data_IF_034191499751
#
_entry.id   IF_034191499751
#
_cell.length_a   1.000
_cell.length_b   1.000
_cell.length_c   1.000
_cell.angle_alpha   90.00
_cell.angle_beta   90.00
_cell.angle_gamma   90.00
#
_symmetry.space_group_name_H-M   'P 1'
#
loop_
_entity.id
_entity.type
_entity.pdbx_description
1 polymer ?
#
# COMPACT_ATOMS: atom_id res chain seq x y z
N UNK A 1 12.87 9.81 -2.72
CA UNK A 1 12.91 8.15 -2.47
C UNK A 1 12.92 8.36 -4.00
N UNK A 2 14.24 7.16 -4.35
CA UNK A 2 13.85 6.84 -5.70
C UNK A 2 12.73 6.10 -6.33
N UNK A 3 12.33 6.02 -7.91
CA UNK A 3 10.87 5.47 -8.17
C UNK A 3 10.97 3.87 -7.57
N UNK A 4 11.53 3.30 -8.16
CA UNK A 4 11.80 1.85 -7.45
C UNK A 4 11.38 1.61 -6.04
N UNK A 5 11.99 2.80 -5.24
CA UNK A 5 12.25 2.44 -3.78
C UNK A 5 10.58 2.67 -3.64
N UNK A 6 9.87 4.07 -4.33
CA UNK A 6 8.31 4.57 -4.09
C UNK A 6 7.57 2.90 -4.21
N UNK A 7 7.83 2.42 -5.18
CA UNK A 7 6.89 1.15 -6.07
C UNK A 7 7.35 0.03 -5.17
N UNK A 8 8.36 -0.35 -4.31
CA UNK A 8 8.52 -1.37 -3.59
C UNK A 8 7.28 -0.82 -2.07
N UNK A 9 7.58 0.08 -1.43
CA UNK A 9 6.44 0.99 -0.87
C UNK A 9 5.21 0.61 -1.02
N UNK A 10 4.68 0.90 -2.04
CA UNK A 10 3.25 0.94 -2.35
C UNK A 10 2.78 -0.39 -2.50
N UNK A 11 3.78 -1.87 -3.23
CA UNK A 11 3.20 -2.76 -2.97
C UNK A 11 3.23 -3.69 -1.96
N UNK A 12 4.39 -3.28 -0.78
CA UNK A 12 4.33 -3.52 0.64
C UNK A 12 2.34 -2.89 1.04
N UNK A 13 2.37 -1.65 0.84
CA UNK A 13 1.07 -1.20 1.30
C UNK A 13 -0.56 -1.92 0.42
N UNK A 14 -0.10 -2.12 -0.78
CA UNK A 14 -1.31 -2.70 -1.13
C UNK A 14 -1.61 -4.56 -0.94
N UNK A 15 -0.68 -5.06 -0.13
CA UNK A 15 -0.78 -6.23 0.81
C UNK A 15 -1.64 -5.86 2.06
N UNK A 16 -1.80 -5.01 2.46
CA UNK A 16 -2.71 -4.31 3.67
C UNK A 16 -1.83 -4.31 4.58
N UNK A 17 -0.52 -4.05 4.66
CA UNK A 17 0.89 -3.43 5.74
C UNK A 17 -0.01 -2.33 6.30
N UNK A 18 0.31 -2.25 7.22
CA UNK A 18 -0.10 -1.16 8.43
C UNK A 18 1.37 -0.44 8.19
N UNK A 19 0.90 1.27 8.24
CA UNK A 19 2.15 2.03 8.33
C UNK A 19 3.32 2.17 9.37
N UNK A 20 3.15 1.78 10.72
CA UNK A 20 4.09 1.41 11.61
C UNK A 20 4.81 -0.08 10.87
N UNK A 21 4.24 -0.87 10.01
CA UNK A 21 5.09 -2.16 9.73
C UNK A 21 5.96 -1.76 8.43
N UNK A 22 5.52 -0.06 7.68
CA UNK A 22 6.36 0.02 6.76
C UNK A 22 7.64 0.53 7.41
N UNK A 23 7.68 1.45 8.54
CA UNK A 23 8.45 1.77 9.16
C UNK A 23 9.31 1.20 9.71
N UNK A 24 9.21 0.21 10.11
CA UNK A 24 10.27 -1.29 10.38
C UNK A 24 10.72 -1.68 9.35
N UNK A 25 10.06 -2.41 8.51
CA UNK A 25 10.38 -2.76 7.30
C UNK A 25 11.67 -1.93 6.38
N UNK A 26 11.31 -0.22 6.50
CA UNK A 26 12.25 0.60 5.59
C UNK A 26 12.38 1.81 6.82
N UNK A 27 13.28 1.15 7.33
CA UNK A 27 14.52 2.22 8.47
C UNK A 27 15.49 2.89 7.86
N UNK A 28 15.58 2.73 6.69
CA UNK A 28 16.27 3.74 6.00
C UNK A 28 16.00 4.60 5.01
N UNK A 29 14.35 4.79 5.16
CA UNK A 29 13.53 6.02 4.48
C UNK A 29 12.90 6.77 5.09
N UNK A 30 12.81 7.79 4.89
CA UNK A 30 12.21 8.72 5.48
C UNK A 30 9.99 8.45 5.70
N UNK A 31 10.09 8.56 7.10
CA UNK A 31 8.97 8.04 7.43
C UNK A 31 7.94 9.39 7.12
N UNK A 32 8.06 10.36 6.91
CA UNK A 32 7.50 11.48 5.74
C UNK A 32 7.12 10.88 4.13
N UNK A 33 7.97 10.12 3.61
CA UNK A 33 7.59 9.62 2.25
C UNK A 33 7.02 8.31 2.36
N UNK A 34 7.40 7.76 3.22
CA UNK A 34 6.50 6.52 3.24
C UNK A 34 5.03 6.69 4.14
N UNK A 35 4.72 7.43 4.37
CA UNK A 35 3.32 8.39 5.19
C UNK A 35 2.69 8.61 4.21
N UNK A 36 3.43 9.54 2.96
CA UNK A 36 2.85 10.33 1.72
C UNK A 36 2.36 8.96 0.67
N UNK A 37 3.35 8.16 0.83
CA UNK A 37 2.90 7.02 -0.05
C UNK A 37 1.43 6.42 0.05
N UNK A 38 1.45 5.74 1.65
CA UNK A 38 0.63 4.61 2.76
C UNK A 38 -0.62 5.96 1.95
N UNK A 39 -0.61 7.14 2.59
CA UNK A 39 -1.81 7.94 2.53
C UNK A 39 -2.35 8.28 1.16
N UNK A 40 -1.70 8.76 -0.20
CA UNK A 40 -2.06 8.49 -1.67
C UNK A 40 -2.67 7.03 -1.55
N UNK A 41 -1.87 6.18 -1.23
CA UNK A 41 -2.33 4.81 -1.55
C UNK A 41 -3.66 4.09 -1.37
N UNK A 42 -3.89 4.73 -0.05
CA UNK A 42 -5.33 4.86 0.93
C UNK A 42 -6.49 5.61 0.41
N UNK A 43 -5.61 7.06 0.12
CA UNK A 43 -6.94 7.83 -0.52
C UNK A 43 -7.67 7.47 -2.16
N UNK A 44 -6.46 7.03 -2.88
CA UNK A 44 -6.83 6.82 -4.15
C UNK A 44 -6.96 5.18 -4.05
N UNK A 45 -7.29 4.53 -3.23
CA UNK A 45 -7.83 3.05 -3.11
C UNK A 45 -9.34 3.08 -3.72
N UNK A 46 -10.07 2.32 -4.80
CA UNK A 46 -11.26 2.71 -5.20
C UNK A 46 -11.43 1.88 -3.72
N UNK A 47 -12.34 3.03 -3.50
CA UNK A 47 -13.70 2.10 -1.98
C UNK A 47 -13.84 0.80 -2.01
N UNK A 48 -13.60 -0.16 -3.29
CA UNK A 48 -14.03 -1.37 -3.64
C UNK A 48 -12.70 -2.45 -3.45
N UNK A 49 -11.75 -2.04 -3.22
CA UNK A 49 -11.11 -3.07 -2.87
C UNK A 49 -11.65 -4.15 -1.75
N UNK A 50 -12.72 -4.07 -0.60
CA UNK A 50 -13.71 -4.81 -0.17
C UNK A 50 -14.49 -5.47 -1.47
N UNK A 51 -14.06 -5.07 -2.56
CA UNK A 51 -15.01 -6.24 -3.36
C UNK A 51 -14.08 -7.40 -3.99
N UNK A 52 -14.04 -8.01 -2.82
CA UNK A 52 -13.88 -9.78 -3.16
C UNK A 52 -15.03 -10.36 -3.22
N UNK A 53 -16.54 -9.51 -3.68
CA UNK A 53 -17.13 -10.07 -4.73
C UNK A 53 -17.05 -10.71 -5.76
N UNK A 54 -15.44 -10.79 -6.38
CA UNK A 54 -15.43 -12.49 -6.93
C UNK A 54 -15.95 -13.50 -7.09
N UNK A 55 -17.61 -13.04 -6.77
CA UNK A 55 -18.63 -14.07 -6.39
C UNK A 55 -18.74 -15.17 -8.32
N UNK A 56 -17.14 -15.82 -8.67
CA UNK A 56 -17.07 -16.90 -9.31
C UNK A 56 -18.36 -17.68 -9.66
N UNK A 57 -19.67 -17.38 -9.96
CA UNK A 57 -20.64 -17.72 -10.49
C UNK A 57 -20.40 -19.19 -11.57
N UNK A 58 -19.58 -20.02 -11.31
CA UNK A 58 -19.36 -21.23 -11.78
C UNK A 58 -20.96 -21.73 -12.16
N UNK A 59 -21.38 -21.34 -13.33
CA UNK A 59 -22.60 -21.57 -13.84
C UNK A 59 -22.69 -22.53 -14.76
#
# INVERSE_FOLDING_TARGET
MNKKDQLTVENFVSTGMELETLYTCFPDFPKEEIAEIYNNYKDNQPVDADGHTMSINCS
#
